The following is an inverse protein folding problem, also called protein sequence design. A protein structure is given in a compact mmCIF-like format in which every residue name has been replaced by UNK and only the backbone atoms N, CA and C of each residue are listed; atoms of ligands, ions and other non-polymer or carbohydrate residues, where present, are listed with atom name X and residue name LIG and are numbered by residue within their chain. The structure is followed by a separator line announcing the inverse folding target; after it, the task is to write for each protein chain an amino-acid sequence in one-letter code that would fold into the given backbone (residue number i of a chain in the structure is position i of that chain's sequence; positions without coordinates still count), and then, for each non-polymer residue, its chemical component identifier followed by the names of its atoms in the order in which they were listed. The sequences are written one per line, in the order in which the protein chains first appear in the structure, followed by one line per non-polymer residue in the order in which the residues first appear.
data_IF_451835565421
#
_entry.id   IF_451835565421
#
_cell.length_a   1.000
_cell.length_b   1.000
_cell.length_c   1.000
_cell.angle_alpha   90.00
_cell.angle_beta   90.00
_cell.angle_gamma   90.00
#
_symmetry.space_group_name_H-M   'P 1'
#
loop_
_entity.id
_entity.type
_entity.pdbx_description
1 polymer ?
#
# COMPACT_ATOMS: atom_id res chain seq x y z
N UNK A 1 23.49 -32.71 8.00
CA UNK A 1 22.50 -31.75 8.66
C UNK A 1 22.56 -30.40 7.91
N UNK A 2 21.63 -30.42 6.88
CA UNK A 2 21.52 -29.28 6.43
C UNK A 2 20.36 -28.37 7.38
N UNK A 3 21.35 -27.32 8.09
CA UNK A 3 20.35 -26.35 8.42
C UNK A 3 19.47 -25.70 8.35
N UNK A 4 18.02 -25.31 8.64
CA UNK A 4 17.24 -24.64 7.66
C UNK A 4 17.93 -23.24 7.47
N UNK A 5 17.68 -22.98 6.19
CA UNK A 5 18.01 -21.64 5.85
C UNK A 5 17.75 -20.49 6.19
N UNK A 6 17.77 -19.59 6.89
CA UNK A 6 17.20 -18.32 7.92
C UNK A 6 16.83 -16.80 6.59
N UNK A 7 15.62 -17.47 6.18
CA UNK A 7 14.97 -16.46 5.16
C UNK A 7 15.12 -15.49 6.17
N UNK A 8 15.81 -14.17 4.92
CA UNK A 8 15.86 -12.93 5.28
C UNK A 8 14.25 -11.92 5.64
N UNK A 9 14.45 -11.22 6.44
CA UNK A 9 13.05 -9.93 6.49
C UNK A 9 12.91 -9.79 5.37
N UNK A 10 13.54 -9.19 4.24
CA UNK A 10 13.19 -9.00 2.93
C UNK A 10 12.62 -10.12 1.97
N UNK A 11 12.65 -11.42 1.83
CA UNK A 11 12.60 -12.40 1.32
C UNK A 11 11.10 -12.74 1.60
N UNK A 12 10.71 -12.85 3.16
CA UNK A 12 9.81 -12.95 3.98
C UNK A 12 8.71 -12.15 3.62
N UNK A 13 9.27 -10.92 3.38
CA UNK A 13 8.10 -9.63 3.67
C UNK A 13 7.49 -10.22 1.69
N UNK A 14 8.61 -10.17 0.68
CA UNK A 14 8.17 -10.21 -0.68
C UNK A 14 7.46 -11.66 -0.92
N UNK A 15 7.52 -12.60 -0.15
CA UNK A 15 6.62 -13.94 -0.09
C UNK A 15 5.43 -13.59 0.11
N UNK A 16 5.01 -12.82 1.28
CA UNK A 16 3.68 -12.12 1.93
C UNK A 16 3.12 -11.46 1.19
N UNK A 17 4.01 -10.64 -0.02
CA UNK A 17 3.54 -9.58 -1.00
C UNK A 17 2.75 -10.53 -2.14
N UNK A 18 3.46 -11.59 -2.34
CA UNK A 18 2.88 -12.43 -3.35
C UNK A 18 1.98 -13.13 -3.14
N UNK A 19 1.96 -13.58 -1.68
CA UNK A 19 0.10 -14.20 -1.27
C UNK A 19 -1.01 -13.10 -1.83
N UNK A 20 -0.74 -11.68 -0.91
CA UNK A 20 -1.25 -10.83 -1.16
C UNK A 20 -1.96 -10.31 -2.20
N UNK A 21 -1.26 -10.08 -3.24
CA UNK A 21 -1.27 -9.37 -4.77
C UNK A 21 -1.05 -9.95 -5.75
N UNK A 22 -0.30 -11.52 -6.00
CA UNK A 22 -0.04 -12.13 -6.56
C UNK A 22 1.23 -12.34 -7.29
N UNK A 23 1.56 -13.07 -8.62
CA UNK A 23 2.75 -12.95 -8.88
C UNK A 23 3.23 -11.67 -9.24
N UNK A 24 4.60 -11.04 -9.06
CA UNK A 24 5.53 -10.05 -9.50
C UNK A 24 6.44 -9.73 -8.41
N UNK A 25 6.56 -8.66 -9.17
CA UNK A 25 8.03 -7.45 -8.42
C UNK A 25 7.71 -6.50 -7.24
N UNK A 26 8.15 -6.89 -6.15
CA UNK A 26 7.67 -6.00 -5.13
C UNK A 26 8.94 -4.69 -4.60
N UNK A 27 8.78 -3.40 -4.56
CA UNK A 27 9.58 -2.62 -4.14
C UNK A 27 9.17 -2.29 -2.60
N UNK A 28 10.06 -2.32 -1.79
CA UNK A 28 9.61 -2.01 -0.35
C UNK A 28 10.29 -0.93 0.58
N UNK A 29 10.21 0.34 0.50
CA UNK A 29 10.77 1.35 0.10
C UNK A 29 10.94 1.97 2.03
N UNK A 30 11.71 2.59 2.89
CA UNK A 30 11.48 3.14 3.70
C UNK A 30 11.57 4.48 3.70
N UNK A 31 10.46 5.47 4.01
CA UNK A 31 10.63 6.86 3.92
C UNK A 31 10.91 7.41 5.08
N UNK A 32 12.05 8.75 4.76
CA UNK A 32 12.18 9.63 5.83
C UNK A 32 12.06 10.62 6.29
N UNK A 33 11.54 11.42 6.96
CA UNK A 33 10.52 12.54 7.26
C UNK A 33 11.20 13.37 8.19
N UNK A 34 11.96 14.45 8.13
CA UNK A 34 12.77 15.23 8.69
C UNK A 34 11.47 16.30 9.53
N UNK A 35 11.94 16.75 10.53
CA UNK A 35 11.18 17.13 11.65
C UNK A 35 10.68 18.81 10.70
N UNK A 36 9.76 19.08 10.76
CA UNK A 36 9.08 20.25 10.08
C UNK A 36 8.28 21.32 11.37
N UNK A 37 8.05 22.51 11.33
CA UNK A 37 7.11 23.29 12.36
C UNK A 37 6.10 22.87 12.31
N UNK A 38 5.63 21.86 11.66
CA UNK A 38 4.01 21.37 11.75
C UNK A 38 4.31 19.89 12.76
N UNK A 39 5.67 18.91 12.24
CA UNK A 39 5.72 17.90 12.80
C UNK A 39 7.19 18.09 13.81
N UNK A 40 7.27 18.48 14.91
CA UNK A 40 8.62 18.39 15.75
C UNK A 40 9.62 17.23 15.95
N UNK A 41 9.17 16.32 15.24
CA UNK A 41 10.00 14.90 15.43
C UNK A 41 10.62 13.89 13.93
N UNK A 42 11.66 13.67 13.47
CA UNK A 42 11.63 13.02 12.58
C UNK A 42 11.23 12.07 12.84
N UNK A 43 11.07 11.16 11.62
CA UNK A 43 9.72 10.48 11.13
C UNK A 43 10.23 9.13 10.04
N UNK A 44 9.66 7.97 10.23
CA UNK A 44 10.17 6.79 9.53
C UNK A 44 8.60 6.20 9.03
N UNK A 45 8.67 5.87 7.98
CA UNK A 45 7.70 5.16 7.58
C UNK A 45 7.92 3.87 6.06
N UNK A 46 7.28 2.79 5.95
CA UNK A 46 7.92 2.15 4.94
C UNK A 46 6.44 1.88 4.34
N UNK A 47 6.60 1.34 2.96
CA UNK A 47 6.01 1.41 1.97
C UNK A 47 6.23 0.77 1.11
N UNK A 48 4.84 -0.42 0.44
CA UNK A 48 4.86 -1.42 -0.39
C UNK A 48 4.37 -0.53 -1.70
N UNK A 49 5.30 -1.07 -3.32
CA UNK A 49 4.71 -0.46 -4.21
C UNK A 49 4.93 -2.03 -5.32
N UNK A 50 4.36 -1.78 -6.27
CA UNK A 50 4.44 -2.93 -7.59
C UNK A 50 5.54 -2.59 -8.32
N UNK A 51 6.42 -3.47 -8.54
CA UNK A 51 7.39 -2.53 -9.83
C UNK A 51 7.09 -3.19 -11.44
N UNK A 52 6.64 -2.40 -12.10
CA UNK A 52 6.32 -2.40 -13.63
C UNK A 52 7.60 -2.42 -14.57
N UNK A 53 8.58 -2.38 -13.70
CA UNK A 53 10.16 -2.35 -14.92
C UNK A 53 10.43 -0.66 -15.03
N UNK A 54 9.44 -0.19 -15.72
CA UNK A 54 9.50 0.82 -16.41
C UNK A 54 8.64 2.11 -15.29
N UNK A 55 8.05 1.79 -14.24
CA UNK A 55 7.57 2.53 -13.70
C UNK A 55 6.87 1.71 -12.06
N UNK A 56 6.62 2.42 -11.32
CA UNK A 56 6.30 2.14 -10.03
C UNK A 56 4.79 2.32 -9.84
N UNK A 57 4.27 1.64 -9.19
CA UNK A 57 2.22 1.21 -8.99
C UNK A 57 2.59 1.98 -8.07
N UNK A 58 1.12 2.26 -8.01
CA UNK A 58 0.84 3.24 -6.45
C UNK A 58 1.33 1.87 -4.94
N UNK A 59 1.04 2.99 -4.35
CA UNK A 59 1.07 2.53 -2.35
C UNK A 59 0.07 1.16 -2.56
N UNK A 60 0.48 -0.13 -2.33
CA UNK A 60 -0.21 -0.55 -2.19
C UNK A 60 -0.22 -0.88 -0.90
N UNK A 61 0.80 -0.94 0.24
CA UNK A 61 0.18 -0.82 1.43
C UNK A 61 1.20 -0.40 2.17
N UNK A 62 1.26 1.01 3.57
CA UNK A 62 2.28 1.77 4.37
C UNK A 62 2.12 1.32 5.88
N UNK A 63 2.87 2.01 6.16
CA UNK A 63 2.96 1.37 7.95
C UNK A 63 1.59 2.95 8.25
N UNK A 64 0.97 1.95 8.94
CA UNK A 64 -0.42 3.05 9.25
C UNK A 64 -0.01 4.49 9.97
N UNK A 65 1.45 4.38 10.80
CA UNK A 65 1.65 5.93 11.29
C UNK A 65 2.57 5.67 10.94
N UNK A 66 3.76 6.97 11.31
CA UNK A 66 5.31 7.07 11.24
C UNK A 66 6.00 6.51 12.49
N UNK A 67 7.07 6.22 12.68
CA UNK A 67 7.88 5.61 13.68
C UNK A 67 9.44 6.47 14.17
N UNK A 68 9.77 6.00 14.98
CA UNK A 68 10.49 7.50 15.69
C UNK A 68 11.79 6.47 15.59
N UNK A 69 11.79 5.37 14.63
CA UNK A 69 13.48 4.92 13.84
C UNK A 69 12.58 3.39 12.54
N UNK A 70 13.54 3.87 12.11
CA UNK A 70 13.79 3.05 10.63
C UNK A 70 13.29 1.54 11.17
N UNK A 71 13.69 1.24 12.27
CA UNK A 71 14.02 -0.42 12.36
C UNK A 71 12.36 -1.23 12.98
N UNK A 72 11.41 0.21 13.64
CA UNK A 72 10.19 0.13 13.90
C UNK A 72 9.21 -0.20 12.99
N UNK A 73 9.67 0.78 12.17
CA UNK A 73 8.79 0.88 10.80
C UNK A 73 8.99 0.10 10.09
N UNK A 74 10.06 -0.67 9.63
CA UNK A 74 10.68 -2.20 9.31
C UNK A 74 9.25 -3.52 9.72
N UNK A 75 9.78 -3.57 11.00
CA UNK A 75 8.97 -4.25 12.17
C UNK A 75 7.76 -4.21 11.65
N UNK A 76 6.86 -3.31 11.78
CA UNK A 76 5.58 -3.21 11.80
C UNK A 76 5.47 -3.71 10.38
N UNK A 77 5.62 -2.90 9.17
CA UNK A 77 5.20 -3.33 7.87
C UNK A 77 5.64 -4.89 7.86
N UNK A 78 6.61 -5.77 8.54
CA UNK A 78 6.56 -7.78 8.41
C UNK A 78 5.40 -7.62 9.19
N UNK A 79 4.99 -7.23 10.15
CA UNK A 79 3.73 -7.74 11.19
C UNK A 79 2.52 -7.70 10.65
N UNK A 80 2.39 -6.38 9.34
CA UNK A 80 0.94 -6.25 8.74
C UNK A 80 1.29 -6.82 7.71
N UNK A 81 2.11 -7.06 6.62
CA UNK A 81 2.20 -8.30 5.72
C UNK A 81 1.70 -9.72 6.05
N UNK A 82 2.36 -9.98 7.56
CA UNK A 82 2.49 -11.48 7.69
C UNK A 82 1.24 -11.83 8.17
N UNK A 83 0.27 -10.54 8.67
CA UNK A 83 -1.05 -10.98 9.13
C UNK A 83 -2.02 -10.89 8.06
N UNK A 84 -1.83 -10.21 7.28
CA UNK A 84 -2.87 -10.09 6.32
C UNK A 84 -2.99 -10.78 5.23
N UNK A 85 -1.31 -11.64 4.67
CA UNK A 85 -0.73 -12.39 4.48
C UNK A 85 -1.68 -13.99 5.23
N UNK A 86 -1.85 -14.13 5.86
CA UNK A 86 -2.39 -15.35 6.92
C UNK A 86 -3.93 -14.84 6.65
N UNK A 87 -4.35 -13.76 6.64
CA UNK A 87 -5.98 -13.89 6.51
C UNK A 87 -6.46 -13.93 4.78
N UNK A 88 -5.55 -13.68 4.16
CA UNK A 88 -5.62 -13.66 2.68
C UNK A 88 -5.63 -15.39 2.08
N UNK A 89 -4.90 -16.40 2.75
CA UNK A 89 -4.87 -17.67 2.97
C UNK A 89 -6.19 -18.38 3.16
N UNK A 90 -6.77 -17.77 4.23
CA UNK A 90 -7.99 -18.14 4.45
C UNK A 90 -9.00 -18.19 3.47
N UNK A 91 -9.01 -17.14 2.60
CA UNK A 91 -10.06 -16.71 2.19
C UNK A 91 -10.40 -17.32 0.48
N UNK A 92 -10.99 -17.68 -0.53
CA UNK A 92 -10.99 -18.49 -2.02
C UNK A 92 -10.16 -17.63 -2.60
N UNK A 93 -9.25 -18.44 -3.53
CA UNK A 93 -8.44 -18.36 -4.14
C UNK A 93 -8.53 -17.24 -5.04
N UNK A 94 -7.98 -16.06 -5.68
CA UNK A 94 -8.81 -15.44 -7.13
C UNK A 94 -8.62 -16.05 -7.81
N UNK A 95 -9.44 -16.29 -9.37
CA UNK A 95 -8.57 -17.22 -10.37
C UNK A 95 -7.91 -16.67 -10.88
N UNK A 96 -7.05 -17.30 -11.53
CA UNK A 96 -6.07 -16.43 -12.46
C UNK A 96 -6.26 -15.27 -13.32
N UNK A 97 -7.34 -15.72 -13.79
CA UNK A 97 -8.09 -14.61 -15.24
C UNK A 97 -8.55 -13.23 -14.26
N UNK A 98 -8.76 -13.24 -13.05
CA UNK A 98 -9.43 -12.44 -12.50
C UNK A 98 -7.79 -11.57 -11.81
N UNK A 99 -7.29 -12.45 -10.94
CA UNK A 99 -5.83 -11.54 -10.98
C UNK A 99 -5.27 -11.07 -11.75
N UNK A 100 -4.92 -11.25 -13.48
CA UNK A 100 -5.29 -10.57 -14.28
C UNK A 100 -5.31 -9.50 -14.24
N UNK A 101 -7.15 -9.18 -14.24
CA UNK A 101 -7.40 -7.99 -14.51
C UNK A 101 -6.94 -7.37 -13.24
N UNK A 102 -6.87 -7.56 -12.09
CA UNK A 102 -6.70 -6.75 -11.34
C UNK A 102 -5.02 -6.14 -11.78
N UNK A 103 -4.15 -6.38 -11.69
CA UNK A 103 -2.61 -6.52 -11.88
C UNK A 103 -2.80 -5.21 -13.10
N UNK A 104 -3.56 -5.64 -14.30
CA UNK A 104 -4.02 -4.46 -15.39
C UNK A 104 -4.31 -3.73 -15.05
N UNK A 105 -5.57 -3.26 -14.08
CA UNK A 105 -6.24 -2.47 -13.55
C UNK A 105 -4.86 -1.22 -12.86
N UNK A 106 -4.15 -2.21 -12.05
CA UNK A 106 -2.94 -1.03 -11.76
C UNK A 106 -2.12 -1.03 -11.68
N UNK A 107 -1.82 -1.60 -13.09
CA UNK A 107 -0.38 -1.06 -13.74
C UNK A 107 -0.90 0.75 -14.83
N UNK A 108 -2.46 0.28 -15.34
CA UNK A 108 -3.21 1.89 -16.02
C UNK A 108 -3.01 2.69 -14.91
N UNK A 109 -3.63 2.40 -13.37
CA UNK A 109 -3.67 3.61 -12.50
C UNK A 109 -2.60 4.21 -12.32
N UNK A 110 -1.28 3.55 -12.28
CA UNK A 110 0.15 3.34 -12.16
C UNK A 110 0.65 4.64 -12.52
N UNK A 111 0.51 4.12 -14.38
CA UNK A 111 0.59 5.03 -15.80
C UNK A 111 -0.20 6.59 -15.19
N UNK A 112 -1.23 6.49 -15.55
CA UNK A 112 -2.41 7.62 -15.17
C UNK A 112 -1.71 8.34 -13.85
N UNK A 113 -1.51 7.80 -12.75
CA UNK A 113 -0.71 8.47 -12.25
C UNK A 113 0.28 9.51 -12.39
N UNK A 114 1.71 8.93 -12.78
CA UNK A 114 2.82 9.59 -13.27
C UNK A 114 2.31 10.54 -14.42
N UNK A 115 1.31 10.54 -15.40
CA UNK A 115 0.92 11.01 -16.55
C UNK A 115 0.31 12.54 -15.89
N UNK A 116 -0.30 12.18 -14.78
CA UNK A 116 -1.17 13.16 -13.83
C UNK A 116 -0.77 12.95 -12.63
N UNK A 117 0.00 13.60 -12.02
CA UNK A 117 -0.08 13.69 -10.36
C UNK A 117 -1.19 14.39 -9.81
N UNK A 118 -1.78 14.97 -10.40
CA UNK A 118 -2.97 15.80 -10.11
C UNK A 118 -4.47 14.94 -9.78
N UNK A 119 -4.54 13.83 -10.67
CA UNK A 119 -5.67 13.03 -10.87
C UNK A 119 -6.14 12.33 -9.30
N UNK A 120 -4.93 12.40 -8.29
CA UNK A 120 -5.96 12.42 -6.88
C UNK A 120 -6.83 13.51 -6.69
N UNK A 121 -6.63 15.04 -7.03
CA UNK A 121 -7.05 16.14 -6.58
C UNK A 121 -8.47 15.96 -7.10
N UNK A 122 -8.48 15.31 -8.64
CA UNK A 122 -9.64 15.33 -9.23
C UNK A 122 -10.70 14.63 -8.79
N UNK A 123 -9.92 13.36 -8.10
CA UNK A 123 -10.77 11.86 -7.64
C UNK A 123 -11.55 13.10 -6.36
N UNK A 124 -11.00 13.26 -5.38
CA UNK A 124 -11.12 14.08 -4.53
C UNK A 124 -12.21 15.33 -4.71
N UNK A 125 -11.91 16.12 -5.54
CA UNK A 125 -12.86 17.21 -5.93
C UNK A 125 -14.44 16.48 -6.30
N UNK A 126 -14.31 15.01 -7.13
CA UNK A 126 -15.21 14.34 -7.99
C UNK A 126 -16.14 13.75 -6.51
N UNK A 127 -15.15 13.04 -5.67
CA UNK A 127 -16.02 12.53 -3.96
C UNK A 127 -16.96 13.57 -3.30
N UNK A 128 -16.03 14.77 -3.05
CA UNK A 128 -16.61 16.12 -2.75
C UNK A 128 -18.15 16.43 -3.24
N UNK A 129 -17.82 16.51 -4.59
CA UNK A 129 -18.85 16.91 -5.26
C UNK A 129 -20.45 16.01 -4.85
N UNK A 130 -19.84 14.63 -5.28
CA UNK A 130 -20.58 13.60 -5.00
C UNK A 130 -21.20 13.50 -3.29
N UNK A 131 -20.64 13.87 -2.69
CA UNK A 131 -21.47 14.12 -1.03
C UNK A 131 -21.97 15.68 -1.01
N UNK A 132 -21.84 16.58 -1.46
CA UNK A 132 -22.85 17.74 -1.55
C UNK A 132 -23.81 17.36 -2.03
N UNK A 133 -23.83 16.85 -3.26
CA UNK A 133 -25.18 16.74 -4.09
C UNK A 133 -25.99 14.84 -3.66
N UNK A 134 -25.57 14.49 -2.59
CA UNK A 134 -25.90 12.97 -1.72
C UNK A 134 -25.49 13.75 -0.31
N UNK A 135 -25.79 14.49 -0.01
CA UNK A 135 -25.72 14.21 1.96
C UNK A 135 -26.31 13.49 2.58
N UNK A 136 -25.48 12.63 3.45
CA UNK A 136 -25.64 11.54 4.14
C UNK A 136 -27.13 11.78 4.98
N UNK A 137 -27.92 10.89 5.71
CA UNK A 137 -29.67 11.01 6.21
C UNK A 137 -29.04 12.13 7.71
N UNK A 138 -27.69 11.73 8.35
CA UNK A 138 -27.57 11.96 9.61
C UNK A 138 -26.68 13.44 9.12
N UNK A 139 -26.24 13.93 8.23
CA UNK A 139 -25.76 15.63 7.64
C UNK A 139 -27.03 16.79 7.37
N UNK A 140 -28.11 16.24 7.09
CA UNK A 140 -29.29 16.76 7.17
C UNK A 140 -29.86 16.94 8.85
N UNK A 141 -29.23 16.19 9.26
CA UNK A 141 -30.37 16.43 10.77
C UNK A 141 -29.76 17.74 11.53
N UNK A 142 -28.80 18.21 11.13
CA UNK A 142 -27.81 19.26 11.96
C UNK A 142 -28.22 20.50 11.22
N UNK A 143 -28.75 20.94 10.09
CA UNK A 143 -29.14 22.14 9.51
C UNK A 143 -30.97 22.98 9.86
#
# INVERSE_FOLDING_TARGET
MDTPRQISRCERMEANCRILWGPGEYVIDLEYEDATAFYPYESWSTMVRRDFGDNFGLPLTMTPRTYRTAEAAWTELDRVLEGSARDAKRRPPVSEEEQRKIIAKDKEAAEAFNNNPNILMEGIEKVEKYRKEHPQPWEKAQA
#
